data_IF_878107715880
#
_entry.id   IF_878107715880
#
_cell.length_a   1.000
_cell.length_b   1.000
_cell.length_c   1.000
_cell.angle_alpha   90.00
_cell.angle_beta   90.00
_cell.angle_gamma   90.00
#
_symmetry.space_group_name_H-M   'P 1'
#
loop_
_entity.id
_entity.type
_entity.pdbx_description
1 polymer ?
#
# COMPACT_ATOMS: atom_id res chain seq x y z
N UNK A 1 10.53 12.14 -17.75
CA UNK A 1 9.55 12.62 -15.99
C UNK A 1 8.92 11.91 -15.67
N UNK A 2 8.20 11.60 -14.22
CA UNK A 2 7.28 10.65 -14.11
C UNK A 2 5.69 10.92 -14.21
N UNK A 3 5.10 10.25 -15.15
CA UNK A 3 4.00 10.52 -15.56
C UNK A 3 2.71 9.57 -14.92
N UNK A 4 2.80 8.21 -14.25
CA UNK A 4 2.09 7.84 -13.56
C UNK A 4 2.50 7.02 -12.13
N UNK A 5 2.25 7.12 -11.07
CA UNK A 5 1.97 6.40 -9.89
C UNK A 5 1.15 5.25 -9.83
N UNK A 6 1.76 4.00 -9.34
CA UNK A 6 1.38 3.06 -8.80
C UNK A 6 1.86 2.61 -7.56
N UNK A 7 -0.01 2.79 -6.55
CA UNK A 7 0.44 1.98 -5.55
C UNK A 7 0.12 0.60 -5.53
N UNK A 8 1.72 -0.46 -5.10
CA UNK A 8 1.20 -1.66 -5.15
C UNK A 8 0.73 -2.46 -3.90
N UNK A 9 -0.30 -3.58 -3.57
CA UNK A 9 -0.53 -3.88 -2.13
C UNK A 9 -0.52 -5.29 -2.15
N UNK A 10 0.10 -5.96 -1.85
CA UNK A 10 0.35 -7.48 -1.48
C UNK A 10 -0.69 -8.19 -1.16
N UNK A 11 -1.38 -8.84 -1.68
CA UNK A 11 -3.12 -9.47 -1.18
C UNK A 11 -2.58 -10.45 0.01
N UNK A 12 -1.40 -10.81 0.07
CA UNK A 12 -0.93 -11.73 1.22
C UNK A 12 0.01 -11.51 2.43
N UNK A 13 -0.30 -11.39 3.36
CA UNK A 13 0.34 -11.22 4.67
C UNK A 13 1.39 -12.03 5.14
N UNK A 14 1.61 -13.42 4.74
CA UNK A 14 2.76 -14.52 5.39
C UNK A 14 3.78 -13.87 4.53
N UNK A 15 4.59 -14.29 5.70
CA UNK A 15 6.07 -14.03 5.22
C UNK A 15 7.05 -14.55 4.02
N UNK A 16 6.83 -15.09 3.40
CA UNK A 16 6.92 -16.17 2.23
C UNK A 16 6.32 -16.09 1.53
N UNK A 17 5.74 -14.82 0.67
CA UNK A 17 5.04 -14.66 0.19
C UNK A 17 4.97 -14.16 -1.76
N UNK A 18 4.84 -15.16 -3.07
CA UNK A 18 5.37 -14.91 -4.35
C UNK A 18 4.91 -13.28 -4.67
N UNK A 19 3.66 -13.19 -4.11
CA UNK A 19 3.27 -11.55 -4.57
C UNK A 19 4.07 -10.40 -3.88
N UNK A 20 4.55 -10.29 -2.63
CA UNK A 20 5.32 -9.65 -2.60
C UNK A 20 6.75 -9.65 -3.64
N UNK A 21 7.40 -11.01 -3.98
CA UNK A 21 8.29 -11.07 -4.64
C UNK A 21 7.76 -10.56 -5.95
N UNK A 22 6.71 -10.49 -6.28
CA UNK A 22 6.44 -10.15 -7.78
C UNK A 22 6.20 -8.53 -7.82
N UNK A 23 5.50 -8.29 -7.08
CA UNK A 23 5.66 -6.40 -6.44
C UNK A 23 6.89 -5.87 -6.15
N UNK A 24 7.98 -6.63 -5.27
CA UNK A 24 9.26 -5.72 -5.58
C UNK A 24 10.03 -5.92 -6.93
N UNK A 25 9.77 -7.28 -7.78
CA UNK A 25 10.21 -7.35 -8.83
C UNK A 25 9.84 -6.28 -9.79
N UNK A 26 8.61 -6.05 -9.93
CA UNK A 26 7.94 -4.54 -10.48
C UNK A 26 8.54 -3.87 -10.49
N UNK A 27 8.51 -3.27 -9.24
CA UNK A 27 8.93 -1.77 -8.83
C UNK A 27 10.42 -1.81 -9.39
N UNK A 28 11.37 -2.69 -9.59
CA UNK A 28 12.99 -2.40 -9.86
C UNK A 28 12.84 -2.38 -11.83
N UNK A 29 11.76 -3.06 -12.39
CA UNK A 29 11.69 -2.89 -13.97
C UNK A 29 10.63 -1.99 -14.18
N UNK A 30 10.18 -1.51 -13.49
CA UNK A 30 9.43 -0.18 -13.53
C UNK A 30 9.93 1.09 -14.67
N UNK A 31 9.13 1.08 -16.17
CA UNK A 31 9.60 2.19 -16.95
C UNK A 31 10.24 3.33 -16.38
N UNK A 32 10.99 4.18 -17.01
CA UNK A 32 11.08 5.17 -16.31
C UNK A 32 10.09 6.26 -16.06
N UNK A 33 8.72 6.37 -17.16
CA UNK A 33 8.02 7.70 -16.70
C UNK A 33 6.60 6.75 -15.65
N UNK A 34 7.47 5.43 -14.67
CA UNK A 34 6.43 5.04 -13.92
C UNK A 34 6.81 4.84 -12.57
N UNK A 35 6.26 4.79 -11.13
CA UNK A 35 6.76 5.34 -9.98
C UNK A 35 5.72 4.01 -9.54
N UNK A 36 6.42 3.09 -9.04
CA UNK A 36 5.43 1.73 -8.55
C UNK A 36 5.90 1.86 -7.09
N UNK A 37 5.05 2.14 -5.90
CA UNK A 37 5.40 2.15 -4.27
C UNK A 37 4.65 1.05 -3.58
N UNK A 38 5.50 0.19 -2.74
CA UNK A 38 4.92 -0.72 -2.35
C UNK A 38 4.60 -0.27 -0.87
N UNK A 39 3.08 -0.69 -0.64
CA UNK A 39 2.23 -0.22 0.67
C UNK A 39 2.74 -1.72 1.95
N UNK A 40 3.31 -1.47 3.00
CA UNK A 40 3.44 -2.57 3.75
C UNK A 40 3.10 -2.80 4.91
N UNK A 41 2.10 -1.56 5.14
CA UNK A 41 1.28 -1.52 6.40
C UNK A 41 -0.01 -1.90 6.86
N UNK A 42 -0.18 -3.29 5.76
CA UNK A 42 -1.71 -3.67 5.73
C UNK A 42 -1.67 -4.65 7.19
N UNK A 43 -0.53 -5.08 7.21
CA UNK A 43 -1.03 -6.14 8.32
C UNK A 43 -0.99 -5.64 9.69
N UNK A 44 -1.14 -4.43 9.78
CA UNK A 44 -1.41 -3.67 10.71
C UNK A 44 -2.54 -2.94 10.83
N UNK A 45 -3.83 -3.03 10.09
CA UNK A 45 -4.90 -2.48 9.77
C UNK A 45 -5.88 -3.36 11.14
N UNK A 46 -6.43 -3.39 11.87
CA UNK A 46 -7.92 -4.01 12.35
C UNK A 46 -8.57 -4.40 11.22
N UNK A 47 -9.67 -5.56 11.84
CA UNK A 47 -10.57 -6.04 11.45
C UNK A 47 -11.76 -4.45 11.07
N UNK A 48 -12.27 -4.00 9.81
CA UNK A 48 -13.57 -3.50 9.85
C UNK A 48 -14.35 -3.45 10.63
N UNK A 49 -14.52 -2.63 11.78
CA UNK A 49 -15.86 -2.06 12.27
C UNK A 49 -16.53 -0.58 12.25
N UNK A 50 -17.31 -0.77 12.00
CA UNK A 50 -18.74 0.56 11.92
C UNK A 50 -18.37 1.43 13.30
N UNK A 51 -18.09 0.50 14.30
CA UNK A 51 -18.41 1.37 15.19
C UNK A 51 -16.63 2.53 15.65
N UNK A 52 -15.68 2.07 14.86
CA UNK A 52 -14.37 2.65 14.87
C UNK A 52 -14.15 3.71 13.20
N UNK A 53 -15.19 3.43 12.77
CA UNK A 53 -14.98 4.22 11.33
C UNK A 53 -15.49 5.77 11.77
N UNK A 54 -15.06 6.40 12.55
CA UNK A 54 -15.64 7.51 13.44
C UNK A 54 -14.19 8.47 13.95
N UNK A 55 -14.16 9.73 13.78
CA UNK A 55 -12.63 10.37 14.28
C UNK A 55 -12.90 10.59 16.00
N UNK A 56 -11.66 10.30 16.69
CA UNK A 56 -10.54 9.88 15.15
C UNK A 56 -10.70 8.39 15.09
N UNK A 57 -9.65 8.20 14.18
CA UNK A 57 -9.45 7.34 13.43
C UNK A 57 -8.76 6.47 14.36
N UNK A 58 -8.58 4.91 13.98
CA UNK A 58 -7.08 3.89 14.06
C UNK A 58 -5.67 4.47 13.42
N UNK A 59 -4.77 4.76 13.66
CA UNK A 59 -3.62 5.23 13.44
C UNK A 59 -3.27 4.48 11.92
N UNK A 60 -3.18 3.37 12.30
CA UNK A 60 -3.19 2.17 10.54
C UNK A 60 -4.00 3.08 9.95
N UNK A 61 -5.10 3.17 9.78
CA UNK A 61 -5.77 3.97 9.07
C UNK A 61 -5.45 5.00 8.81
N UNK A 62 -5.04 6.06 9.08
CA UNK A 62 -4.90 6.97 8.78
C UNK A 62 -3.38 7.13 8.07
N UNK A 63 -2.75 6.33 8.48
CA UNK A 63 -1.53 6.36 7.67
C UNK A 63 -1.85 5.72 5.99
N UNK A 64 -2.74 4.39 6.29
CA UNK A 64 -3.02 4.04 4.88
C UNK A 64 -3.76 4.71 4.07
N UNK A 65 -4.85 6.10 4.33
CA UNK A 65 -5.46 7.19 3.79
C UNK A 65 -4.25 7.77 3.30
N UNK A 66 -3.26 8.62 4.37
CA UNK A 66 -2.28 9.31 4.04
C UNK A 66 -0.98 9.14 2.90
N UNK A 67 -0.42 7.41 2.58
CA UNK A 67 -0.24 7.34 1.89
C UNK A 67 -1.23 6.85 0.68
N UNK A 68 -1.95 7.00 0.14
CA UNK A 68 -2.78 6.73 -0.68
C UNK A 68 -2.87 8.28 -1.53
N UNK A 69 -3.18 9.24 -0.61
CA UNK A 69 -2.42 10.79 -0.81
C UNK A 69 -1.69 11.20 -1.32
N UNK A 70 -0.56 10.86 -0.89
CA UNK A 70 0.74 10.86 -1.25
C UNK A 70 1.29 10.49 -2.84
N UNK A 71 0.16 9.33 -3.40
CA UNK A 71 0.50 8.72 -4.39
C UNK A 71 0.08 9.00 -5.81
N UNK A 72 -0.92 10.45 -5.48
CA UNK A 72 -1.46 10.85 -6.16
C UNK A 72 -0.66 12.11 -6.94
#
# INVERSE_FOLDING_TARGET
MINFQIIAISGSLRAVCWNNAVLKAATKLAPKNVKITLYTGLADLTHFNPDLDQDPLPDPVIALRQFFKVGN
#
